data_IF_666225912413
#
_entry.id   IF_666225912413
#
_cell.length_a   1.000
_cell.length_b   1.000
_cell.length_c   1.000
_cell.angle_alpha   90.00
_cell.angle_beta   90.00
_cell.angle_gamma   90.00
#
_symmetry.space_group_name_H-M   'P 1'
#
loop_
_entity.id
_entity.type
_entity.pdbx_description
1 polymer ?
#
# COMPACT_ATOMS: atom_id res chain seq x y z
N UNK A 1 15.40 3.94 -15.48
CA UNK A 1 15.68 3.02 -14.71
C UNK A 1 14.06 2.94 -14.03
N UNK A 2 14.22 1.66 -14.05
CA UNK A 2 12.86 1.20 -13.17
C UNK A 2 12.82 1.12 -11.94
N UNK A 3 11.34 1.60 -11.30
CA UNK A 3 10.96 1.16 -9.65
C UNK A 3 11.54 -0.31 -9.83
N UNK A 4 12.24 -0.69 -9.10
CA UNK A 4 12.61 -2.11 -8.38
C UNK A 4 11.78 -2.93 -7.88
N UNK A 5 10.46 -3.43 -8.55
CA UNK A 5 9.48 -4.30 -8.03
C UNK A 5 9.32 -5.25 -6.58
N UNK A 6 10.82 -5.71 -6.46
CA UNK A 6 11.17 -6.47 -5.09
C UNK A 6 11.60 -5.78 -4.57
N UNK A 7 12.40 -4.69 -4.10
CA UNK A 7 12.67 -3.22 -3.55
C UNK A 7 11.03 -2.73 -2.78
N UNK A 8 10.24 -2.50 -3.72
CA UNK A 8 8.84 -2.51 -2.79
C UNK A 8 8.37 -3.48 -2.53
N UNK A 9 8.01 -4.33 -2.72
CA UNK A 9 7.46 -5.55 -2.51
C UNK A 9 8.24 -5.72 -0.99
N UNK A 10 9.70 -6.05 -0.59
CA UNK A 10 10.64 -5.98 0.71
C UNK A 10 10.27 -4.45 1.51
N UNK A 11 9.70 -3.73 1.25
CA UNK A 11 9.49 -2.40 2.35
C UNK A 11 8.22 -2.55 2.62
N UNK A 12 6.90 -2.96 1.75
CA UNK A 12 5.91 -3.43 2.26
C UNK A 12 5.51 -4.47 3.20
N UNK A 13 5.88 -5.44 2.53
CA UNK A 13 6.25 -7.04 3.55
C UNK A 13 6.81 -6.66 5.05
N UNK A 14 8.00 -5.85 5.38
CA UNK A 14 8.58 -5.24 6.54
C UNK A 14 7.30 -4.44 6.97
N UNK A 15 6.85 -3.54 6.58
CA UNK A 15 5.61 -2.86 7.20
C UNK A 15 4.45 -3.17 7.52
N UNK A 16 3.87 -4.07 6.23
CA UNK A 16 2.43 -4.65 6.87
C UNK A 16 2.71 -5.95 8.27
N UNK A 17 4.08 -6.69 8.02
CA UNK A 17 4.27 -7.45 8.99
C UNK A 17 4.14 -7.12 10.54
N UNK A 18 4.75 -5.99 10.78
CA UNK A 18 5.27 -4.91 11.64
C UNK A 18 3.85 -4.38 12.32
N UNK A 19 3.57 -3.66 11.74
CA UNK A 19 2.17 -2.74 12.04
C UNK A 19 1.13 -2.64 11.19
N UNK A 20 0.59 -3.61 10.91
CA UNK A 20 -0.84 -3.72 9.97
C UNK A 20 -1.18 -5.10 10.47
N UNK A 21 -1.24 -5.47 11.28
CA UNK A 21 -1.50 -7.15 11.67
C UNK A 21 -3.12 -7.32 11.08
N UNK A 22 -4.26 -6.00 10.95
CA UNK A 22 -5.97 -6.23 10.03
C UNK A 22 -5.16 -6.24 8.87
N UNK A 23 -4.48 -6.13 7.53
CA UNK A 23 -4.35 -6.67 6.67
C UNK A 23 -3.88 -7.95 6.12
N UNK A 24 -4.99 -9.04 5.88
CA UNK A 24 -4.94 -9.84 5.41
C UNK A 24 -3.98 -10.33 4.08
N UNK A 25 -4.33 -9.75 2.88
CA UNK A 25 -3.28 -9.78 1.67
C UNK A 25 -3.37 -8.25 0.69
N UNK A 26 -2.66 -8.47 0.98
CA UNK A 26 -1.92 -6.67 -0.13
C UNK A 26 -1.19 -7.52 -1.93
N UNK A 27 -2.03 -6.64 -2.52
CA UNK A 27 -1.94 -6.87 -4.05
C UNK A 27 -0.97 -5.64 -4.16
N UNK A 28 0.47 -5.56 -5.06
CA UNK A 28 0.78 -4.87 -5.94
C UNK A 28 0.45 -5.20 -7.53
N UNK A 29 -0.33 -4.02 -8.27
CA UNK A 29 -1.26 -3.88 -9.50
C UNK A 29 -0.82 -3.17 -10.65
N UNK A 30 -1.39 -3.34 -11.08
CA UNK A 30 -1.48 -2.31 -12.54
C UNK A 30 0.06 -2.36 -13.29
N UNK A 31 0.20 -1.06 -13.79
CA UNK A 31 1.52 -0.61 -14.63
C UNK A 31 2.91 -1.20 -13.98
N UNK A 32 3.22 -1.40 -12.71
CA UNK A 32 4.18 -1.76 -12.28
C UNK A 32 4.42 -3.55 -12.46
N UNK A 33 3.04 -4.05 -12.16
CA UNK A 33 3.26 -5.89 -12.07
C UNK A 33 3.28 -5.99 -13.99
N UNK A 34 3.07 -5.42 -14.95
CA UNK A 34 3.10 -5.10 -16.28
C UNK A 34 4.49 -5.41 -16.70
N UNK A 35 5.54 -4.60 -16.01
CA UNK A 35 7.06 -4.37 -16.17
C UNK A 35 6.68 -3.01 -17.78
N UNK A 36 5.33 -2.70 -17.84
CA UNK A 36 5.83 -1.27 -18.49
C UNK A 36 5.48 -0.13 -17.62
N UNK A 37 5.48 -0.36 -16.54
CA UNK A 37 5.84 1.19 -15.59
C UNK A 37 7.49 2.14 -16.23
N UNK A 38 7.05 3.47 -15.79
CA UNK A 38 7.98 4.11 -15.57
C UNK A 38 8.41 4.94 -14.65
N UNK A 39 9.53 5.93 -14.66
CA UNK A 39 10.01 6.59 -13.36
C UNK A 39 8.53 7.41 -12.76
N UNK A 40 8.30 7.38 -13.40
CA UNK A 40 6.66 8.38 -13.42
C UNK A 40 5.13 7.68 -12.83
N UNK A 41 5.69 6.57 -13.41
CA UNK A 41 4.59 5.62 -12.70
C UNK A 41 3.83 5.25 -11.22
N UNK A 42 2.55 5.66 -11.04
CA UNK A 42 2.02 4.95 -10.04
C UNK A 42 2.32 3.75 -9.11
N UNK A 43 2.47 4.00 -8.18
CA UNK A 43 2.30 2.60 -7.87
C UNK A 43 1.34 1.87 -6.88
N UNK A 44 0.53 1.16 -7.70
CA UNK A 44 -1.18 0.52 -7.36
C UNK A 44 -0.90 -0.36 -6.23
N UNK A 45 -1.64 -0.81 -5.57
CA UNK A 45 -1.74 -1.55 -4.63
C UNK A 45 -3.33 -1.16 -3.75
N UNK A 46 -3.43 -2.57 -3.72
CA UNK A 46 -4.52 -3.42 -3.29
C UNK A 46 -4.80 -4.19 -2.02
N UNK A 47 -5.31 -3.56 -0.57
CA UNK A 47 -5.22 -4.53 0.58
C UNK A 47 -6.63 -5.10 0.66
N UNK A 48 -6.94 -6.26 0.98
CA UNK A 48 -7.34 -7.19 1.84
C UNK A 48 -7.90 -6.94 3.42
N UNK A 49 -8.92 -6.11 3.97
CA UNK A 49 -8.77 -5.77 6.04
C UNK A 49 -9.73 -6.89 6.28
N UNK A 50 -9.17 -7.36 7.87
CA UNK A 50 -10.53 -7.72 8.60
C UNK A 50 -10.38 -6.77 9.84
N UNK A 51 -11.89 -5.88 8.75
CA UNK A 51 -12.16 -4.48 9.92
C UNK A 51 -12.66 -4.84 11.28
N UNK A 52 -12.49 -6.13 11.49
CA UNK A 52 -13.02 -6.40 12.90
C UNK A 52 -11.47 -5.60 13.79
N UNK A 53 -10.25 -6.02 13.40
CA UNK A 53 -8.95 -5.39 13.99
C UNK A 53 -9.23 -3.75 14.14
N UNK A 54 -10.00 -3.40 13.24
CA UNK A 54 -10.30 -1.46 12.70
C UNK A 54 -10.84 -0.92 14.03
N UNK A 55 -10.30 -0.23 14.70
CA UNK A 55 -11.10 0.54 15.50
C UNK A 55 -11.30 1.91 14.34
N UNK A 56 -11.94 2.61 13.60
CA UNK A 56 -12.47 3.18 12.57
C UNK A 56 -12.82 4.66 13.31
N UNK A 57 -13.06 5.00 14.63
CA UNK A 57 -13.22 6.17 15.49
C UNK A 57 -11.43 6.40 15.79
N UNK A 58 -10.76 5.60 15.49
CA UNK A 58 -9.16 6.67 16.17
C UNK A 58 -8.74 7.55 14.86
N UNK A 59 -8.99 7.11 13.78
CA UNK A 59 -8.47 7.51 12.34
C UNK A 59 -9.90 8.74 11.52
N UNK A 60 -9.10 10.05 12.24
CA UNK A 60 -9.90 11.27 12.08
C UNK A 60 -10.30 11.54 10.45
N UNK A 61 -9.95 11.12 9.54
CA UNK A 61 -9.56 10.71 8.27
C UNK A 61 -9.84 9.50 7.80
N UNK A 62 -10.47 8.33 8.41
CA UNK A 62 -10.46 7.18 8.08
C UNK A 62 -9.49 6.45 7.90
N UNK A 63 -9.45 4.79 8.28
CA UNK A 63 -8.27 4.15 8.09
C UNK A 63 -7.62 3.97 7.04
N UNK A 64 -8.25 4.18 5.61
CA UNK A 64 -7.62 4.35 4.26
C UNK A 64 -6.51 5.68 4.12
N UNK A 65 -7.32 6.87 4.55
CA UNK A 65 -6.36 7.94 4.56
C UNK A 65 -5.08 7.70 5.75
N UNK A 66 -5.23 6.97 6.65
CA UNK A 66 -3.93 7.27 7.59
C UNK A 66 -3.20 5.76 6.94
N UNK A 67 -3.70 4.84 6.68
CA UNK A 67 -2.70 3.43 5.74
C UNK A 67 -1.79 4.34 4.40
N UNK A 68 -2.97 5.07 3.27
CA UNK A 68 -2.43 5.65 2.28
C UNK A 68 -0.97 7.30 2.79
N UNK A 69 -1.13 7.45 4.04
CA UNK A 69 0.01 8.36 4.42
C UNK A 69 0.76 7.63 4.76
N UNK A 70 0.80 6.89 5.26
CA UNK A 70 1.81 5.13 5.71
C UNK A 70 2.99 4.77 4.10
N UNK A 71 2.09 4.62 3.40
CA UNK A 71 2.47 3.59 2.64
C UNK A 71 3.79 5.23 1.59
N UNK A 72 2.81 6.43 1.60
CA UNK A 72 3.57 7.67 0.33
C UNK A 72 4.93 7.49 1.38
N UNK A 73 4.52 7.60 2.89
CA UNK A 73 5.72 8.17 4.01
C UNK A 73 6.94 7.03 4.00
N UNK A 74 6.95 5.61 3.60
CA UNK A 74 7.82 4.56 3.50
C UNK A 74 7.97 4.20 1.98
N UNK A 75 7.33 4.76 1.05
CA UNK A 75 8.02 4.38 -0.36
C UNK A 75 8.49 5.71 -1.06
N UNK A 76 8.76 6.94 0.06
CA UNK A 76 9.18 7.94 -0.72
C UNK A 76 8.70 8.69 -1.56
N UNK A 77 7.23 8.86 -2.24
CA UNK A 77 6.91 8.79 -2.86
C UNK A 77 5.31 9.02 -2.60
N UNK A 78 4.45 10.63 -3.63
CA UNK A 78 2.86 10.69 -3.72
C UNK A 78 2.25 10.11 -4.45
N UNK A 79 2.83 9.01 -5.16
CA UNK A 79 2.59 8.81 -6.57
C UNK A 79 2.10 6.84 -5.77
N UNK A 80 1.11 6.71 -5.11
CA UNK A 80 0.37 5.63 -4.49
C UNK A 80 -0.77 5.77 -4.69
N UNK A 81 -1.31 4.99 -5.46
CA UNK A 81 -2.83 4.14 -5.51
C UNK A 81 -3.59 3.11 -4.90
N UNK A 82 -4.30 3.59 -3.52
CA UNK A 82 -4.50 2.46 -2.51
C UNK A 82 -6.12 1.99 -2.78
N UNK A 83 -6.14 0.94 -2.70
CA UNK A 83 -7.73 -0.05 -2.94
C UNK A 83 -8.15 -0.67 -1.84
N UNK A 84 -8.95 -0.61 -1.18
CA UNK A 84 -9.54 -1.40 -0.15
C UNK A 84 -10.32 -2.20 -0.87
N UNK A 85 -10.63 -3.30 -0.93
CA UNK A 85 -11.14 -4.74 -2.17
C UNK A 85 -12.35 -5.26 -1.27
N UNK A 86 -12.92 -4.90 0.26
CA UNK A 86 -14.00 -5.09 1.04
C UNK A 86 -14.44 -4.22 1.91
#
# INVERSE_FOLDING_TARGET
MKRDIEQIREILVQYFQKSRPEIEVAYIFGSIAQETSNLLSDIDIAVILDEKQIEERLYSYGYKADLLADLIKILKTNEVDLVILN
#
